data_IF_410027872297
#
_entry.id   IF_410027872297
#
_cell.length_a   1.000
_cell.length_b   1.000
_cell.length_c   1.000
_cell.angle_alpha   90.00
_cell.angle_beta   90.00
_cell.angle_gamma   90.00
#
_symmetry.space_group_name_H-M   'P 1'
#
loop_
_entity.id
_entity.type
_entity.pdbx_description
1 polymer ?
#
# COMPACT_ATOMS: atom_id res chain seq x y z
N UNK A 1 19.34 27.46 -41.48
CA UNK A 1 18.25 26.92 -41.89
C UNK A 1 18.18 24.94 -41.66
N UNK A 2 17.16 24.98 -40.78
CA UNK A 2 16.97 23.54 -40.59
C UNK A 2 16.06 22.29 -41.72
N UNK A 3 16.12 21.72 -41.63
CA UNK A 3 15.34 20.73 -42.87
C UNK A 3 14.91 19.61 -42.15
N UNK A 4 13.99 19.22 -42.39
CA UNK A 4 13.69 17.97 -41.84
C UNK A 4 13.74 17.05 -43.53
N UNK A 5 14.52 15.83 -43.26
CA UNK A 5 14.96 14.88 -44.23
C UNK A 5 13.86 13.84 -43.81
N UNK A 6 13.01 13.17 -44.58
CA UNK A 6 12.19 11.57 -43.86
C UNK A 6 13.01 10.77 -44.95
N UNK A 7 12.21 9.61 -44.49
CA UNK A 7 13.20 8.67 -45.44
C UNK A 7 13.52 8.06 -46.81
N UNK A 8 12.16 8.91 -47.60
CA UNK A 8 11.71 8.63 -48.90
C UNK A 8 12.75 9.64 -49.67
N UNK A 9 13.42 10.27 -48.37
CA UNK A 9 14.24 11.00 -49.76
C UNK A 9 13.65 12.80 -49.52
N UNK A 10 12.04 13.19 -49.02
CA UNK A 10 11.67 14.58 -48.98
C UNK A 10 12.45 15.62 -48.02
N UNK A 11 12.99 17.03 -48.86
CA UNK A 11 13.88 17.14 -47.86
C UNK A 11 12.74 18.78 -47.51
N UNK A 12 11.88 18.55 -46.13
CA UNK A 12 10.87 19.63 -46.12
C UNK A 12 11.67 20.94 -45.23
N UNK A 13 11.81 22.31 -45.52
CA UNK A 13 12.12 23.04 -44.44
C UNK A 13 11.72 24.04 -43.47
N UNK A 14 12.04 23.33 -42.24
CA UNK A 14 11.02 24.05 -40.88
C UNK A 14 11.12 25.21 -41.05
N UNK A 15 10.02 26.17 -41.56
CA UNK A 15 10.26 27.75 -41.49
C UNK A 15 9.32 27.95 -40.18
N UNK A 16 10.16 28.26 -38.90
CA UNK A 16 10.23 29.21 -38.45
C UNK A 16 10.66 30.83 -38.52
N UNK A 17 9.31 31.63 -38.67
CA UNK A 17 9.15 33.08 -39.48
C UNK A 17 10.42 33.55 -38.69
N UNK A 18 11.44 33.01 -37.89
CA UNK A 18 13.24 33.64 -37.19
C UNK A 18 14.25 32.66 -38.04
N UNK A 19 15.06 34.28 -38.35
CA UNK A 19 16.70 33.75 -39.16
C UNK A 19 17.61 33.38 -37.96
N UNK A 20 17.68 31.88 -37.73
CA UNK A 20 19.18 31.47 -37.09
C UNK A 20 19.88 31.76 -37.36
N UNK A 21 21.02 33.05 -36.09
CA UNK A 21 22.47 33.20 -36.44
C UNK A 21 23.64 32.23 -35.43
N UNK A 22 24.18 31.81 -36.48
CA UNK A 22 25.61 30.87 -36.25
C UNK A 22 25.15 30.04 -35.03
N UNK A 23 23.89 29.09 -35.54
CA UNK A 23 23.60 27.87 -34.65
C UNK A 23 25.04 26.75 -34.64
N UNK A 24 25.07 26.53 -33.47
CA UNK A 24 26.53 25.71 -32.87
C UNK A 24 26.17 24.07 -32.57
N UNK A 25 24.85 23.92 -32.04
CA UNK A 25 24.45 23.06 -31.57
C UNK A 25 22.70 22.25 -31.96
N UNK A 26 22.41 20.75 -32.17
CA UNK A 26 21.08 20.86 -32.13
C UNK A 26 21.06 19.45 -31.28
N UNK A 27 19.86 19.77 -30.42
CA UNK A 27 19.03 18.17 -29.48
C UNK A 27 18.07 18.21 -30.21
N UNK A 28 17.35 16.64 -29.25
CA UNK A 28 15.98 16.44 -29.69
C UNK A 28 15.40 16.00 -28.22
N UNK A 29 14.13 16.65 -27.51
CA UNK A 29 13.82 15.98 -26.43
C UNK A 29 13.42 14.63 -26.10
N UNK A 30 12.47 14.31 -25.24
CA UNK A 30 11.12 12.71 -25.52
C UNK A 30 10.30 13.01 -25.79
N UNK A 31 9.95 14.38 -25.98
CA UNK A 31 8.72 14.46 -26.86
C UNK A 31 8.84 14.98 -28.21
N UNK A 32 9.46 15.09 -28.80
CA UNK A 32 10.17 14.74 -30.09
C UNK A 32 10.79 16.14 -31.13
N UNK A 33 10.43 17.26 -30.17
CA UNK A 33 10.79 18.39 -30.07
C UNK A 33 12.16 19.00 -30.78
N UNK A 34 12.69 20.01 -31.79
CA UNK A 34 13.79 20.34 -31.84
C UNK A 34 14.62 21.19 -31.22
N UNK A 35 15.56 21.11 -30.30
CA UNK A 35 16.52 22.04 -29.15
C UNK A 35 17.71 22.25 -30.39
N UNK A 36 17.78 23.58 -30.36
CA UNK A 36 18.91 24.17 -31.19
C UNK A 36 19.83 25.88 -30.26
N UNK A 37 20.45 25.74 -30.46
CA UNK A 37 21.48 26.72 -29.61
C UNK A 37 21.67 27.32 -30.96
N UNK A 38 21.14 28.58 -30.48
CA UNK A 38 21.32 29.85 -31.81
C UNK A 38 22.29 30.41 -31.42
N UNK A 39 23.37 30.86 -31.09
CA UNK A 39 24.53 31.22 -30.21
C UNK A 39 24.70 32.26 -30.81
N UNK A 40 24.86 33.23 -32.31
CA UNK A 40 24.81 34.05 -32.84
C UNK A 40 23.49 34.91 -32.17
N UNK A 41 22.69 35.17 -31.69
CA UNK A 41 21.53 35.62 -30.91
C UNK A 41 21.55 35.06 -29.44
N UNK A 42 22.11 34.85 -29.13
CA UNK A 42 22.27 34.51 -27.83
C UNK A 42 21.06 33.63 -27.33
N UNK A 43 20.63 32.59 -27.73
CA UNK A 43 19.02 31.96 -27.18
C UNK A 43 19.07 30.86 -27.75
N UNK A 44 18.27 29.70 -26.77
CA UNK A 44 18.27 28.31 -27.12
C UNK A 44 16.72 28.35 -27.55
N UNK A 45 16.27 27.97 -28.80
CA UNK A 45 15.27 28.03 -29.45
C UNK A 45 14.57 26.57 -29.48
N UNK A 46 13.23 25.91 -29.15
CA UNK A 46 12.28 25.38 -28.97
C UNK A 46 11.68 24.84 -30.41
N UNK A 47 11.70 24.34 -31.33
CA UNK A 47 10.98 24.08 -32.71
C UNK A 47 10.13 22.84 -32.69
N UNK A 48 8.77 23.34 -32.24
CA UNK A 48 7.87 22.18 -31.97
C UNK A 48 8.16 21.25 -33.26
N UNK A 49 7.78 20.15 -32.99
CA UNK A 49 7.93 18.94 -34.01
C UNK A 49 6.53 19.27 -34.14
N UNK A 50 6.23 19.80 -35.44
CA UNK A 50 4.68 19.36 -35.89
C UNK A 50 4.43 18.00 -36.30
N UNK A 51 4.10 17.26 -36.07
CA UNK A 51 3.70 15.77 -36.09
C UNK A 51 1.85 15.94 -35.31
N UNK A 52 1.14 16.25 -36.15
CA UNK A 52 -0.36 15.20 -36.14
C UNK A 52 -0.50 15.59 -38.19
N UNK A 53 -1.37 13.92 -38.11
CA UNK A 53 -2.70 14.24 -38.22
C UNK A 53 -3.08 13.43 -36.49
N UNK A 54 -4.48 14.32 -35.94
CA UNK A 54 -4.81 13.38 -34.72
C UNK A 54 -4.78 12.08 -34.45
N UNK A 55 -4.14 11.26 -33.27
CA UNK A 55 -4.73 10.28 -32.97
C UNK A 55 -6.36 10.90 -32.60
N UNK A 56 -7.07 10.48 -33.41
CA UNK A 56 -8.89 9.98 -33.52
C UNK A 56 -9.18 9.42 -33.71
N UNK A 57 -8.22 8.14 -33.54
CA UNK A 57 -8.80 6.48 -33.25
C UNK A 57 -8.70 6.84 -31.89
N UNK A 58 -9.85 7.09 -31.10
CA UNK A 58 -10.06 7.06 -29.38
C UNK A 58 -9.08 6.38 -29.02
N UNK A 59 -7.78 6.96 -28.33
CA UNK A 59 -7.03 5.91 -27.70
C UNK A 59 -8.37 5.15 -26.94
N UNK A 60 -8.47 3.97 -26.42
CA UNK A 60 -9.42 3.11 -25.74
C UNK A 60 -9.67 3.98 -24.62
N UNK A 61 -10.93 4.65 -24.14
CA UNK A 61 -10.29 5.24 -22.73
C UNK A 61 -9.86 4.60 -21.82
N UNK A 62 -8.86 5.55 -21.41
CA UNK A 62 -7.52 5.06 -21.04
C UNK A 62 -8.24 3.55 -19.72
N UNK A 63 -8.13 2.27 -19.48
CA UNK A 63 -8.37 1.69 -18.98
C UNK A 63 -8.16 1.73 -17.49
N UNK A 64 -8.73 2.80 -17.00
CA UNK A 64 -8.29 3.21 -15.60
C UNK A 64 -9.37 1.56 -14.82
N UNK A 65 -8.19 0.47 -14.50
CA UNK A 65 -9.11 -0.81 -14.86
C UNK A 65 -10.11 -1.20 -13.65
N UNK A 66 -11.03 -0.90 -13.72
CA UNK A 66 -12.41 -1.05 -13.12
C UNK A 66 -12.05 -2.50 -12.67
N UNK A 67 -11.30 -3.33 -12.64
CA UNK A 67 -10.91 -4.33 -12.45
C UNK A 67 -10.70 -4.39 -10.47
N UNK A 68 -10.38 -3.28 -9.92
CA UNK A 68 -10.02 -3.15 -8.72
C UNK A 68 -11.11 -3.10 -7.58
N UNK A 69 -11.99 -2.18 -8.72
CA UNK A 69 -13.61 -2.36 -7.69
C UNK A 69 -14.34 -3.75 -8.15
N UNK A 70 -14.15 -4.21 -9.58
CA UNK A 70 -14.47 -5.32 -9.97
C UNK A 70 -14.01 -6.54 -8.66
N UNK A 71 -13.01 -6.66 -8.59
CA UNK A 71 -12.65 -7.66 -7.46
C UNK A 71 -12.80 -7.60 -6.33
N UNK A 72 -13.50 -5.91 -5.71
CA UNK A 72 -13.55 -5.61 -4.49
C UNK A 72 -15.58 -6.10 -3.95
N UNK A 73 -16.29 -5.62 -5.10
CA UNK A 73 -17.58 -6.06 -5.23
C UNK A 73 -17.15 -7.93 -5.32
N UNK A 74 -16.90 -8.43 -5.83
CA UNK A 74 -16.55 -9.88 -5.98
C UNK A 74 -16.39 -10.70 -4.21
N UNK A 75 -15.62 -9.90 -3.68
CA UNK A 75 -15.38 -10.02 -2.00
C UNK A 75 -16.95 -10.30 -1.62
N UNK A 76 -17.41 -9.16 -2.27
CA UNK A 76 -19.33 -8.91 -1.21
C UNK A 76 -20.02 -9.81 -1.86
N UNK A 77 -19.87 -10.17 -3.11
CA UNK A 77 -20.89 -10.97 -3.76
C UNK A 77 -20.40 -12.72 -3.29
N UNK A 78 -21.59 -13.20 -2.66
CA UNK A 78 -21.49 -15.00 -2.62
C UNK A 78 -21.69 -15.66 -3.59
N UNK A 79 -22.09 -15.53 -4.81
CA UNK A 79 -22.22 -16.20 -6.14
C UNK A 79 -21.90 -17.06 -6.29
N UNK A 80 -20.15 -17.07 -6.25
CA UNK A 80 -19.27 -18.21 -6.42
C UNK A 80 -18.45 -18.47 -5.68
N UNK A 81 -18.69 -17.82 -4.59
CA UNK A 81 -18.01 -18.11 -2.93
C UNK A 81 -17.85 -19.79 -2.88
N UNK A 82 -16.91 -20.09 -3.12
CA UNK A 82 -15.99 -21.82 -2.59
C UNK A 82 -16.01 -22.36 -1.37
N UNK A 83 -15.64 -20.96 -0.13
CA UNK A 83 -15.02 -20.95 1.09
C UNK A 83 -15.81 -20.07 1.73
N UNK A 84 -16.22 -20.20 3.39
CA UNK A 84 -16.25 -19.26 3.88
C UNK A 84 -15.37 -19.64 5.35
N UNK A 85 -15.47 -17.87 5.79
CA UNK A 85 -14.93 -18.26 7.27
C UNK A 85 -15.52 -17.81 8.30
N UNK A 86 -15.55 -18.58 9.25
CA UNK A 86 -16.35 -17.86 10.50
C UNK A 86 -14.83 -16.77 11.41
N UNK A 87 -15.31 -15.88 11.70
CA UNK A 87 -14.30 -15.18 12.13
C UNK A 87 -15.38 -14.38 13.76
N UNK A 88 -15.10 -14.58 15.04
CA UNK A 88 -16.06 -13.99 16.13
C UNK A 88 -17.62 -14.33 15.65
N UNK A 89 -18.22 -15.65 15.12
CA UNK A 89 -19.80 -15.66 14.87
C UNK A 89 -19.83 -15.03 13.28
N UNK A 90 -19.25 -14.47 12.84
CA UNK A 90 -19.61 -13.54 11.70
C UNK A 90 -18.75 -14.59 10.38
N UNK A 91 -20.19 -14.76 9.80
CA UNK A 91 -19.32 -15.88 8.17
C UNK A 91 -19.37 -14.54 7.06
N UNK A 92 -17.96 -14.56 6.60
CA UNK A 92 -17.12 -14.10 5.88
C UNK A 92 -17.12 -15.05 4.26
N UNK A 93 -17.68 -14.73 3.05
CA UNK A 93 -17.48 -15.54 1.92
C UNK A 93 -16.27 -15.43 1.16
N UNK A 94 -15.59 -16.41 0.52
CA UNK A 94 -14.47 -15.80 -0.83
C UNK A 94 -14.17 -16.66 -1.54
N UNK A 95 -13.24 -16.74 -2.05
CA UNK A 95 -12.79 -17.81 -3.52
C UNK A 95 -11.62 -18.18 -3.50
N UNK A 96 -10.94 -19.74 -3.14
CA UNK A 96 -10.38 -20.41 -3.24
C UNK A 96 -9.32 -20.14 -3.95
N UNK A 97 -9.48 -19.90 -5.16
CA UNK A 97 -8.70 -19.59 -6.75
C UNK A 97 -7.98 -18.17 -5.79
N UNK A 98 -8.68 -17.30 -6.15
CA UNK A 98 -7.84 -15.85 -5.79
C UNK A 98 -7.30 -16.06 -4.56
N UNK A 99 -8.01 -16.52 -2.75
CA UNK A 99 -7.20 -16.92 -2.11
C UNK A 99 -5.79 -17.45 -2.26
N UNK A 100 -5.94 -18.70 -2.62
CA UNK A 100 -4.62 -19.86 -2.98
C UNK A 100 -3.33 -18.93 -4.22
N UNK A 101 -3.97 -18.08 -5.23
CA UNK A 101 -3.30 -17.40 -5.59
C UNK A 101 -1.96 -16.79 -5.31
N UNK A 102 -2.79 -15.70 -4.18
CA UNK A 102 -2.56 -14.73 -3.75
C UNK A 102 -1.63 -14.82 -2.14
N UNK A 103 -1.74 -15.57 -1.39
CA UNK A 103 -1.31 -16.31 -0.27
C UNK A 103 -1.00 -17.95 -0.23
N UNK A 104 0.43 -18.04 0.35
CA UNK A 104 1.14 -19.47 -0.28
C UNK A 104 0.28 -20.08 1.13
N UNK A 105 0.25 -19.31 2.36
CA UNK A 105 -0.96 -19.86 3.93
C UNK A 105 -1.85 -20.49 3.71
N UNK A 106 -2.98 -19.36 2.61
CA UNK A 106 -4.12 -19.69 1.93
C UNK A 106 -4.06 -21.41 1.36
N UNK A 107 -3.37 -20.84 0.77
CA UNK A 107 -2.84 -22.28 -0.72
C UNK A 107 -2.56 -23.48 0.20
N UNK A 108 -2.05 -23.42 1.12
CA UNK A 108 -1.20 -24.97 1.94
C UNK A 108 -2.44 -25.17 2.44
N UNK A 109 -3.39 -24.11 3.58
CA UNK A 109 -4.57 -24.42 4.30
C UNK A 109 -5.41 -25.11 3.43
N UNK A 110 -5.87 -24.71 2.18
CA UNK A 110 -7.14 -25.16 1.74
C UNK A 110 -7.17 -26.13 0.37
N UNK A 111 -5.01 -26.40 0.47
CA UNK A 111 -4.76 -27.75 -0.60
C UNK A 111 -4.49 -29.12 0.62
N UNK A 112 -4.35 -29.18 1.64
CA UNK A 112 -3.63 -29.12 3.06
C UNK A 112 -4.53 -31.02 3.21
N UNK A 113 -5.69 -31.49 2.77
CA UNK A 113 -6.38 -32.49 2.79
C UNK A 113 -6.87 -32.81 4.38
N UNK A 114 -6.92 -31.81 5.00
CA UNK A 114 -7.46 -31.58 6.47
C UNK A 114 -9.29 -30.89 6.17
N UNK A 115 -10.07 -31.84 7.43
CA UNK A 115 -11.68 -31.37 7.55
C UNK A 115 -11.75 -30.15 7.04
N UNK A 116 -11.40 -28.82 6.90
CA UNK A 116 -11.32 -27.49 6.50
C UNK A 116 -11.60 -27.66 4.98
N UNK A 117 -10.95 -28.62 4.26
CA UNK A 117 -11.04 -28.97 2.67
C UNK A 117 -12.92 -29.12 2.41
N UNK A 118 -13.43 -30.08 3.70
CA UNK A 118 -14.48 -31.20 2.91
C UNK A 118 -15.69 -30.32 3.67
N UNK A 119 -15.84 -29.24 5.12
CA UNK A 119 -16.83 -28.51 5.11
C UNK A 119 -17.26 -27.30 4.96
N UNK A 120 -16.09 -26.93 4.25
CA UNK A 120 -16.19 -25.52 3.46
C UNK A 120 -16.21 -24.14 4.26
N UNK A 121 -16.01 -24.71 5.25
CA UNK A 121 -16.42 -23.59 6.76
C UNK A 121 -15.17 -23.24 7.96
N UNK A 122 -14.12 -22.72 7.35
CA UNK A 122 -13.01 -22.63 8.06
C UNK A 122 -13.29 -21.51 9.20
N UNK A 123 -13.05 -21.52 10.36
CA UNK A 123 -12.64 -20.97 11.70
C UNK A 123 -11.72 -20.09 12.20
N UNK A 124 -11.29 -18.99 12.09
CA UNK A 124 -10.55 -17.74 12.53
C UNK A 124 -10.68 -17.26 13.56
N UNK A 125 -9.53 -17.93 14.73
CA UNK A 125 -9.53 -17.59 16.18
C UNK A 125 -9.22 -16.24 16.46
N UNK A 126 -9.27 -15.54 17.38
CA UNK A 126 -8.96 -15.00 18.16
C UNK A 126 -8.59 -13.43 17.66
N UNK A 127 -9.41 -13.12 15.98
CA UNK A 127 -9.31 -12.08 15.33
C UNK A 127 -11.12 -11.21 15.27
N UNK A 128 -11.15 -10.18 14.50
CA UNK A 128 -12.02 -9.40 14.65
C UNK A 128 -12.37 -9.12 12.85
N UNK A 129 -13.53 -9.15 12.56
CA UNK A 129 -14.10 -9.26 11.24
C UNK A 129 -13.33 -7.98 10.45
N UNK A 130 -13.21 -7.61 10.94
CA UNK A 130 -12.84 -6.03 10.29
C UNK A 130 -11.43 -6.16 9.89
N UNK A 131 -10.74 -6.98 10.97
CA UNK A 131 -9.10 -7.01 10.60
C UNK A 131 -9.02 -8.56 9.29
N UNK A 132 -9.83 -8.98 9.42
CA UNK A 132 -9.65 -10.31 8.50
C UNK A 132 -10.40 -10.09 7.30
N UNK A 133 -11.41 -8.95 7.41
CA UNK A 133 -12.15 -8.44 5.99
C UNK A 133 -10.99 -7.35 5.26
N UNK A 134 -10.13 -6.87 5.75
CA UNK A 134 -8.81 -6.10 5.53
C UNK A 134 -7.98 -6.69 4.84
N UNK A 135 -7.85 -7.53 5.51
CA UNK A 135 -6.33 -9.25 4.63
C UNK A 135 -7.13 -9.35 3.36
N UNK A 136 -8.72 -9.90 2.92
CA UNK A 136 -9.06 -10.50 2.33
C UNK A 136 -9.52 -9.27 1.07
N UNK A 137 -9.50 -8.16 1.31
CA UNK A 137 -9.80 -7.04 0.67
C UNK A 137 -8.39 -6.74 -0.20
N UNK A 138 -7.54 -6.57 0.44
CA UNK A 138 -5.63 -6.78 0.11
C UNK A 138 -5.44 -7.47 -0.70
N UNK A 139 -5.91 -9.01 -0.63
CA UNK A 139 -5.52 -10.09 -1.65
C UNK A 139 -6.43 -10.16 -2.96
N UNK A 140 -7.51 -9.38 -2.47
CA UNK A 140 -8.84 -9.16 -4.14
C UNK A 140 -7.92 -7.72 -4.91
N UNK A 141 -7.26 -6.93 -4.01
CA UNK A 141 -7.76 -5.58 -5.00
C UNK A 141 -5.81 -4.87 -4.84
N UNK A 142 -5.37 -5.56 -3.70
CA UNK A 142 -3.69 -4.91 -3.43
C UNK A 142 -4.24 -3.98 -2.49
N UNK A 143 -4.94 -2.85 -2.30
CA UNK A 143 -5.32 -1.54 -1.65
C UNK A 143 -5.80 -2.37 0.23
N UNK A 144 -4.87 -1.50 1.18
CA UNK A 144 -4.56 -1.85 2.36
C UNK A 144 -5.20 -0.47 3.27
N UNK A 145 -6.37 -0.98 3.96
CA UNK A 145 -7.37 0.01 4.51
C UNK A 145 -8.11 -0.17 5.44
N UNK A 146 -7.47 -0.14 6.48
CA UNK A 146 -7.90 -0.38 7.94
C UNK A 146 -7.98 1.19 8.77
N UNK A 147 -8.94 0.68 9.77
CA UNK A 147 -8.89 1.34 11.07
C UNK A 147 -8.22 1.48 12.04
N UNK A 148 -7.81 2.69 13.08
CA UNK A 148 -6.39 2.94 13.65
C UNK A 148 -6.49 1.71 14.63
N UNK A 149 -8.25 1.56 15.21
CA UNK A 149 -8.18 0.40 16.14
C UNK A 149 -7.56 -0.77 15.74
N UNK A 150 -7.59 -1.23 14.39
CA UNK A 150 -7.25 -2.65 13.97
C UNK A 150 -5.96 -2.80 13.39
N UNK A 151 -5.44 -1.51 13.49
CA UNK A 151 -3.85 -1.69 13.44
C UNK A 151 -2.99 -3.00 14.04
N UNK A 152 -3.50 -3.40 15.41
CA UNK A 152 -2.40 -4.47 16.07
C UNK A 152 -3.27 -5.85 15.43
N UNK A 153 -4.72 -6.19 15.10
CA UNK A 153 -5.16 -7.22 14.45
C UNK A 153 -4.37 -7.69 13.20
N UNK A 154 -4.40 -6.43 12.31
CA UNK A 154 -4.27 -6.62 10.78
C UNK A 154 -2.82 -6.94 10.96
N UNK A 155 -1.72 -6.58 11.75
CA UNK A 155 -0.44 -7.04 11.85
C UNK A 155 -0.21 -8.30 12.45
N UNK A 156 -1.14 -8.85 13.45
CA UNK A 156 -0.56 -9.92 13.72
C UNK A 156 -1.32 -11.09 12.95
N UNK A 157 -2.10 -10.78 12.13
CA UNK A 157 -2.67 -11.64 11.04
C UNK A 157 -1.80 -11.93 9.80
N UNK A 158 -1.58 -10.47 9.44
CA UNK A 158 -0.62 -10.53 8.03
C UNK A 158 1.12 -11.09 8.85
N UNK A 159 1.36 -11.01 9.81
CA UNK A 159 2.46 -12.01 10.27
C UNK A 159 2.05 -13.79 10.39
N UNK A 160 1.52 -14.21 10.73
CA UNK A 160 0.44 -15.23 11.22
C UNK A 160 0.36 -16.06 9.12
N UNK A 161 -0.59 -14.89 8.39
CA UNK A 161 -0.98 -15.79 7.51
C UNK A 161 0.56 -15.33 6.07
N UNK A 162 1.61 -14.89 6.77
CA UNK A 162 2.60 -14.82 6.08
C UNK A 162 2.55 -13.85 5.29
N UNK A 163 1.59 -12.24 5.36
CA UNK A 163 1.37 -11.48 4.14
C UNK A 163 2.45 -10.26 4.42
N UNK A 164 3.90 -10.68 3.92
CA UNK A 164 4.91 -9.63 4.11
C UNK A 164 5.28 -8.33 4.07
N UNK A 165 4.16 -8.12 2.59
CA UNK A 165 3.79 -6.62 2.11
C UNK A 165 3.10 -6.10 3.36
N UNK A 166 2.02 -6.80 3.52
CA UNK A 166 1.16 -5.79 4.56
C UNK A 166 1.80 -5.98 6.01
N UNK A 167 2.23 -7.04 6.41
CA UNK A 167 3.20 -6.70 7.87
C UNK A 167 4.32 -5.40 8.03
N UNK A 168 5.14 -5.37 6.60
CA UNK A 168 6.45 -4.39 7.24
C UNK A 168 5.31 -2.93 6.66
N UNK A 169 4.33 -2.80 5.68
CA UNK A 169 3.37 -1.55 5.72
C UNK A 169 2.89 -1.53 6.92
N UNK A 170 2.24 -2.57 7.58
CA UNK A 170 1.47 -2.05 9.05
C UNK A 170 2.73 -1.69 10.04
N UNK A 171 3.73 -2.36 10.24
CA UNK A 171 4.88 -1.57 10.90
C UNK A 171 4.91 -0.43 10.57
N UNK A 172 5.40 -0.31 9.65
CA UNK A 172 5.73 1.31 9.28
C UNK A 172 5.49 2.35 9.34
N UNK A 173 3.65 2.17 9.45
CA UNK A 173 2.48 2.84 9.97
C UNK A 173 2.37 3.06 11.69
N UNK A 174 3.03 1.78 12.44
CA UNK A 174 3.05 2.04 13.79
C UNK A 174 4.31 2.70 14.06
N UNK A 175 5.44 2.37 13.55
CA UNK A 175 6.34 3.63 13.79
C UNK A 175 6.04 5.01 13.33
N UNK A 176 5.47 5.69 12.77
CA UNK A 176 4.82 6.65 11.97
C UNK A 176 3.62 7.31 13.46
N UNK A 177 2.98 6.24 13.32
CA UNK A 177 1.43 6.75 14.31
C UNK A 177 1.71 6.34 15.62
N UNK A 178 2.90 6.18 16.37
CA UNK A 178 2.55 5.74 17.35
C UNK A 178 2.70 7.27 18.35
N UNK A 179 2.04 7.25 19.31
CA UNK A 179 1.40 8.16 20.05
C UNK A 179 0.87 8.14 21.72
N UNK A 180 0.82 9.32 22.51
CA UNK A 180 0.46 8.95 23.97
C UNK A 180 -0.74 8.24 24.35
N UNK A 181 -1.43 8.55 23.26
CA UNK A 181 -3.07 7.70 23.01
C UNK A 181 -2.98 6.05 23.08
N UNK A 182 -2.32 5.76 21.93
CA UNK A 182 -2.10 4.35 21.67
C UNK A 182 -1.22 3.51 22.32
N UNK A 183 0.17 4.36 22.88
CA UNK A 183 1.74 3.37 23.13
C UNK A 183 0.84 2.85 24.00
N UNK A 184 0.26 2.83 25.22
CA UNK A 184 -0.02 1.95 25.96
C UNK A 184 -0.54 0.43 25.57
N UNK A 185 -1.53 0.56 24.84
CA UNK A 185 -2.49 -0.73 24.51
C UNK A 185 -1.85 -1.42 23.55
N UNK A 186 -1.12 -0.66 22.54
CA UNK A 186 0.15 -1.37 21.56
C UNK A 186 1.28 -2.39 22.09
N UNK A 187 1.79 -1.47 23.39
CA UNK A 187 2.79 -2.43 24.12
C UNK A 187 2.18 -3.48 24.97
N UNK A 188 0.99 -3.56 25.50
CA UNK A 188 0.27 -4.36 26.00
C UNK A 188 0.18 -5.69 25.35
N UNK A 189 -0.78 -5.48 24.19
CA UNK A 189 -0.64 -6.50 22.77
C UNK A 189 0.17 -6.95 22.72
N UNK A 190 1.49 -6.03 22.25
CA UNK A 190 2.62 -6.27 21.62
C UNK A 190 3.69 -7.48 22.53
N UNK A 191 3.30 -7.77 24.07
CA UNK A 191 3.63 -8.23 25.05
C UNK A 191 3.12 -9.46 24.53
N UNK A 192 1.80 -9.37 25.03
CA UNK A 192 0.39 -10.51 24.56
C UNK A 192 0.73 -11.46 23.64
N UNK A 193 0.80 -11.23 22.67
CA UNK A 193 1.27 -11.77 21.14
C UNK A 193 2.67 -11.98 20.97
N UNK A 194 3.61 -11.70 21.54
CA UNK A 194 4.93 -12.16 21.20
C UNK A 194 5.73 -10.89 20.02
N UNK A 195 5.13 -9.71 19.72
CA UNK A 195 5.19 -8.69 18.99
C UNK A 195 6.99 -8.30 19.03
N UNK A 196 8.13 -8.79 19.30
CA UNK A 196 9.19 -7.74 19.98
C UNK A 196 9.66 -6.87 19.07
N UNK A 197 9.58 -6.67 18.21
CA UNK A 197 9.69 -5.28 17.38
C UNK A 197 9.32 -3.95 17.43
N UNK A 198 7.69 -4.04 18.02
CA UNK A 198 6.45 -3.68 18.41
C UNK A 198 6.57 -3.16 20.03
N UNK A 199 6.75 -4.08 20.60
CA UNK A 199 6.93 -3.62 22.01
C UNK A 199 7.98 -3.27 22.86
N UNK A 200 9.04 -3.10 21.98
CA UNK A 200 10.33 -2.19 22.18
C UNK A 200 10.34 -0.89 21.48
N UNK A 201 9.49 -0.91 20.68
CA UNK A 201 9.13 0.45 20.12
C UNK A 201 8.47 1.33 21.31
N UNK A 202 7.26 0.50 21.37
CA UNK A 202 6.02 0.80 22.55
C UNK A 202 6.48 1.09 23.42
N UNK A 203 7.45 0.29 24.13
CA UNK A 203 8.21 0.88 25.87
C UNK A 203 8.98 1.55 25.56
N UNK A 204 9.71 1.92 24.35
CA UNK A 204 10.77 2.96 24.70
C UNK A 204 10.34 4.60 24.39
N UNK A 205 8.54 4.50 23.89
CA UNK A 205 8.29 5.81 23.25
C UNK A 205 7.50 5.98 25.03
N UNK A 206 7.04 5.45 25.08
CA UNK A 206 6.20 5.41 26.76
C UNK A 206 7.30 5.76 27.95
N UNK A 207 8.12 5.29 27.65
CA UNK A 207 9.69 5.61 28.90
C UNK A 207 9.55 6.83 28.73
N UNK A 208 10.42 7.26 27.31
CA UNK A 208 10.70 9.10 27.14
C UNK A 208 9.63 9.58 27.14
N UNK A 209 8.45 9.33 26.94
CA UNK A 209 6.98 10.54 26.95
C UNK A 209 6.12 10.70 28.38
N UNK A 210 6.84 9.38 29.18
CA UNK A 210 5.54 8.92 30.56
C UNK A 210 5.06 9.65 31.02
N UNK A 211 6.09 11.17 31.30
CA UNK A 211 4.96 12.72 32.19
C UNK A 211 3.62 12.82 31.27
N UNK A 212 4.13 12.94 29.98
CA UNK A 212 3.16 13.18 28.59
C UNK A 212 2.19 12.60 28.71
N UNK A 213 2.19 11.26 28.41
CA UNK A 213 0.91 10.18 29.18
C UNK A 213 0.24 10.06 30.15
N UNK A 214 0.67 10.08 31.07
CA UNK A 214 -0.06 10.43 32.54
C UNK A 214 -0.88 11.67 32.72
N UNK A 215 -0.63 13.21 31.62
CA UNK A 215 -1.27 14.14 31.68
C UNK A 215 -2.34 13.89 30.65
N UNK A 216 -2.10 13.52 29.72
CA UNK A 216 -2.75 13.76 28.51
C UNK A 216 -3.90 11.82 28.18
N UNK A 217 -3.44 11.68 28.88
CA UNK A 217 -3.85 9.86 28.15
C UNK A 217 -3.75 8.94 29.66
N UNK A 218 -3.97 9.52 30.72
CA UNK A 218 -3.95 8.60 31.92
C UNK A 218 -4.89 7.67 31.53
N UNK A 219 -5.95 7.67 31.44
CA UNK A 219 -6.75 6.48 30.54
C UNK A 219 -6.50 4.83 30.38
N UNK A 220 -5.07 5.51 29.44
CA UNK A 220 -4.78 4.39 28.43
C UNK A 220 -3.42 3.52 29.92
N UNK A 221 -2.72 4.31 30.92
CA UNK A 221 -2.55 3.84 32.01
C UNK A 221 -2.94 2.77 32.86
N UNK A 222 -4.62 2.76 32.82
CA UNK A 222 -5.31 1.44 33.44
C UNK A 222 -4.95 0.16 32.91
N UNK A 223 -5.28 -0.07 31.67
CA UNK A 223 -4.67 -1.22 31.31
C UNK A 223 -3.34 -1.60 32.07
N UNK A 224 -2.60 -1.17 32.21
CA UNK A 224 -0.83 -1.84 33.03
C UNK A 224 -1.70 -2.38 34.38
N UNK A 225 -2.32 -1.96 34.78
CA UNK A 225 -2.72 -1.90 36.16
C UNK A 225 -2.67 -3.88 36.41
N UNK A 226 -3.51 -4.67 35.00
CA UNK A 226 -3.74 -6.18 35.02
C UNK A 226 -2.24 -6.42 34.22
N UNK A 227 -1.47 -6.14 34.62
CA UNK A 227 -0.25 -6.33 34.14
C UNK A 227 1.13 -5.81 34.66
N UNK A 228 1.32 -6.46 36.27
CA UNK A 228 2.29 -5.64 37.15
C UNK A 228 3.49 -5.83 36.89
N UNK A 229 4.17 -6.64 35.85
CA UNK A 229 5.30 -6.34 35.56
C UNK A 229 5.84 -5.47 34.21
N UNK A 230 4.62 -5.15 33.16
CA UNK A 230 4.86 -4.58 32.05
C UNK A 230 4.75 -3.45 32.94
N UNK A 231 3.96 -2.59 33.47
CA UNK A 231 3.71 -1.67 34.78
C UNK A 231 5.41 -1.05 35.29
N UNK A 232 5.94 -2.15 35.75
CA UNK A 232 7.40 -2.22 36.59
C UNK A 232 8.43 -1.27 35.49
N UNK A 233 8.37 -2.30 34.05
CA UNK A 233 9.06 -1.77 33.48
C UNK A 233 9.16 -0.86 32.57
N UNK A 234 7.81 -0.03 32.31
CA UNK A 234 7.32 1.31 31.99
C UNK A 234 8.16 1.99 33.31
N UNK A 235 7.79 1.68 34.53
CA UNK A 235 7.99 2.83 35.02
C UNK A 235 9.36 2.95 35.59
N UNK A 236 10.51 1.91 35.60
CA UNK A 236 11.85 1.66 35.78
C UNK A 236 12.74 2.45 34.18
N UNK A 237 11.63 2.15 33.35
CA UNK A 237 12.62 2.50 32.06
C UNK A 237 11.89 4.19 31.99
N UNK A 238 11.30 4.79 32.96
CA UNK A 238 11.44 6.01 32.98
C UNK A 238 11.75 7.02 33.92
N UNK A 239 12.63 6.15 34.99
CA UNK A 239 13.37 7.33 35.39
C UNK A 239 14.73 7.62 34.87
#
# INVERSE_FOLDING_TARGET
RIRKITLDGTVTTFSGTALLHSPTAVAIDPDGNVIVADCGNNKIRKVEAALTPPITAALPPQLSSAYTAQMDAMLEDPTFADVTFDVSGTCITAHRAVLGARSEYFRTMLTSGFKEQQDGKISIADTTPGAFRTLLRYLYTDELKFADEEVLNVMRLAHMMQLTRVYNFVTRHCHCNISVHNATQWLVQADQYGMDALRAVALRFLARNFRQVRREARETLRVLQDHPALMMEVMLAAL
#
